data_IF_101884828979
#
_entry.id   IF_101884828979
#
_cell.length_a   1.000
_cell.length_b   1.000
_cell.length_c   1.000
_cell.angle_alpha   90.00
_cell.angle_beta   90.00
_cell.angle_gamma   90.00
#
_symmetry.space_group_name_H-M   'P 1'
#
loop_
_entity.id
_entity.type
_entity.pdbx_description
1 polymer ?
#
# COMPACT_ATOMS: atom_id res chain seq x y z
N UNK A 1 2.56 -11.43 -15.33
CA UNK A 1 1.79 -9.93 -14.61
C UNK A 1 1.57 -9.98 -13.30
N UNK A 2 1.95 -8.53 -12.94
CA UNK A 2 1.89 -8.59 -11.19
C UNK A 2 0.22 -7.85 -11.41
N UNK A 3 -0.65 -8.07 -10.19
CA UNK A 3 -1.84 -7.76 -10.15
C UNK A 3 -1.85 -7.07 -8.70
N UNK A 4 -2.66 -6.14 -8.21
CA UNK A 4 -3.12 -5.52 -7.17
C UNK A 4 -4.84 -6.26 -6.48
N UNK A 5 -4.74 -6.81 -5.78
CA UNK A 5 -6.54 -7.12 -5.39
C UNK A 5 -6.41 -5.81 -4.19
N UNK A 6 -7.76 -5.47 -4.65
CA UNK A 6 -7.96 -4.64 -3.29
C UNK A 6 -9.57 -4.67 -3.14
N UNK A 7 -10.56 -4.56 -2.12
CA UNK A 7 -11.59 -5.16 -1.38
C UNK A 7 -12.36 -6.33 -2.47
N UNK A 8 -10.72 -7.47 -2.72
CA UNK A 8 -11.82 -8.50 -3.95
C UNK A 8 -11.57 -8.39 -5.53
N UNK A 9 -11.38 -7.13 -5.83
CA UNK A 9 -11.25 -6.38 -7.52
C UNK A 9 -9.61 -6.91 -7.41
N UNK A 10 -9.37 -7.16 -8.50
CA UNK A 10 -8.08 -7.45 -9.06
C UNK A 10 -7.42 -6.28 -10.24
N UNK A 11 -6.39 -5.96 -10.33
CA UNK A 11 -6.16 -4.53 -11.11
C UNK A 11 -4.88 -4.77 -11.92
N UNK A 12 -4.23 -4.80 -13.31
CA UNK A 12 -2.86 -4.62 -13.57
C UNK A 12 -2.45 -3.64 -12.62
N UNK A 13 -1.07 -4.01 -11.93
CA UNK A 13 -0.51 -2.84 -11.21
C UNK A 13 1.20 -3.15 -11.45
N UNK A 14 2.06 -2.37 -11.38
CA UNK A 14 3.68 -2.45 -11.12
C UNK A 14 3.87 -2.29 -9.66
N UNK A 15 4.75 -2.99 -8.91
CA UNK A 15 5.01 -3.13 -7.18
C UNK A 15 6.09 -2.50 -7.28
N UNK A 16 6.44 -1.72 -6.38
CA UNK A 16 8.20 -1.60 -6.24
C UNK A 16 8.35 -1.32 -4.54
N UNK A 17 8.88 -2.09 -4.24
CA UNK A 17 9.02 -2.22 -2.75
C UNK A 17 10.36 -2.15 -2.34
N UNK A 18 10.46 -1.22 -0.95
CA UNK A 18 11.65 -0.44 -0.20
C UNK A 18 11.56 -1.12 1.19
N UNK A 19 12.69 -1.89 1.64
CA UNK A 19 12.58 -2.58 2.76
C UNK A 19 12.74 -1.25 4.12
N UNK A 20 13.44 -0.77 3.32
CA UNK A 20 13.94 0.62 4.48
C UNK A 20 13.48 2.05 3.37
N UNK A 21 12.93 2.26 3.61
CA UNK A 21 12.75 3.59 2.85
C UNK A 21 13.18 5.44 3.02
N UNK A 22 14.08 5.69 2.73
CA UNK A 22 14.90 7.26 3.82
C UNK A 22 14.04 8.36 3.80
N UNK A 23 13.15 8.48 2.35
CA UNK A 23 12.48 9.42 2.62
C UNK A 23 10.88 9.93 3.33
N UNK A 24 11.08 7.82 3.95
CA UNK A 24 9.81 7.65 4.92
C UNK A 24 10.11 7.37 5.74
N UNK A 25 11.26 8.25 6.60
CA UNK A 25 11.67 7.67 8.12
C UNK A 25 12.30 6.36 8.28
N UNK A 26 12.53 5.84 6.87
CA UNK A 26 13.05 4.20 7.10
C UNK A 26 11.91 3.20 6.82
N UNK A 27 11.00 3.40 7.12
CA UNK A 27 9.57 2.48 7.22
C UNK A 27 9.73 1.65 6.12
N UNK A 28 9.47 -0.23 6.06
CA UNK A 28 9.35 -1.01 4.58
C UNK A 28 8.36 0.03 3.94
N UNK A 29 8.11 0.00 2.60
CA UNK A 29 7.22 0.90 2.12
C UNK A 29 6.98 -0.25 0.49
N UNK A 30 6.10 0.35 -0.26
CA UNK A 30 5.71 -0.23 -1.57
C UNK A 30 4.79 0.80 -1.89
N UNK A 31 5.58 1.13 -3.40
CA UNK A 31 4.47 2.52 -4.33
C UNK A 31 4.13 1.06 -5.28
N UNK A 32 2.70 1.30 -5.49
CA UNK A 32 1.59 0.65 -6.48
C UNK A 32 1.04 1.52 -7.75
N UNK A 33 1.87 1.48 -8.82
CA UNK A 33 1.07 2.24 -10.06
C UNK A 33 -0.21 1.16 -10.93
N UNK A 34 -0.77 2.18 -10.80
CA UNK A 34 -1.75 1.59 -11.63
C UNK A 34 -2.76 2.24 -13.09
N UNK A 35 -3.45 2.16 -13.75
CA UNK A 35 -4.36 3.01 -14.28
C UNK A 35 -4.93 3.13 -13.57
N UNK A 36 -5.72 4.17 -13.61
CA UNK A 36 -7.14 4.78 -13.05
C UNK A 36 -7.21 6.27 -12.71
N UNK A 37 -8.34 6.98 -12.38
CA UNK A 37 -8.54 8.25 -11.95
C UNK A 37 -8.16 8.42 -10.57
N UNK A 38 -7.47 9.85 -9.93
CA UNK A 38 -7.01 9.53 -8.55
C UNK A 38 -8.31 9.56 -7.68
N UNK A 39 -9.71 9.82 -7.64
CA UNK A 39 -10.76 9.86 -6.96
C UNK A 39 -11.24 8.63 -6.74
N UNK A 40 -10.80 7.60 -7.81
CA UNK A 40 -11.41 5.72 -7.71
C UNK A 40 -9.73 5.11 -6.85
N UNK A 41 -8.69 5.70 -7.41
CA UNK A 41 -7.14 5.07 -6.50
C UNK A 41 -7.25 5.79 -5.09
N UNK A 42 -7.73 6.97 -5.07
CA UNK A 42 -7.77 7.41 -3.57
C UNK A 42 -8.57 6.80 -2.93
N UNK A 43 -9.53 5.83 -3.18
CA UNK A 43 -10.87 5.41 -2.24
C UNK A 43 -10.53 4.13 -2.36
N UNK A 44 -9.44 3.37 -3.30
CA UNK A 44 -9.42 1.87 -2.99
C UNK A 44 -8.65 1.67 -2.11
N UNK A 45 -7.34 2.99 -1.92
CA UNK A 45 -6.19 2.86 -0.69
C UNK A 45 -6.69 3.72 0.56
N UNK A 46 -7.75 3.70 1.24
CA UNK A 46 -7.99 4.05 2.34
C UNK A 46 -7.24 3.24 3.46
N UNK A 47 -6.66 4.34 4.93
CA UNK A 47 -5.74 3.31 6.09
C UNK A 47 -6.68 2.09 6.45
N UNK A 48 -5.77 1.38 5.90
CA UNK A 48 -5.35 -0.36 6.28
C UNK A 48 -6.72 -0.65 5.27
N UNK A 49 -6.17 -0.67 4.19
CA UNK A 49 -7.19 -1.52 3.14
C UNK A 49 -6.71 -2.62 3.03
N UNK A 50 -7.73 -3.32 2.97
CA UNK A 50 -6.95 -4.87 3.01
C UNK A 50 -6.21 -4.73 1.50
N UNK A 51 -5.02 -5.72 1.06
CA UNK A 51 -4.63 -5.76 -0.54
C UNK A 51 -3.99 -6.84 -0.43
N UNK A 52 -3.63 -7.49 -1.46
CA UNK A 52 -2.95 -8.75 -1.74
C UNK A 52 -2.23 -8.66 -3.51
N UNK A 53 -1.35 -8.83 -3.37
CA UNK A 53 -0.55 -9.13 -4.31
C UNK A 53 -0.26 -10.21 -5.36
N UNK A 54 -1.17 -10.36 -6.27
CA UNK A 54 -1.35 -11.51 -7.14
C UNK A 54 0.04 -11.34 -8.44
N UNK A 55 0.87 -12.95 -8.44
CA UNK A 55 1.52 -12.91 -9.84
C UNK A 55 1.36 -14.66 -10.42
N UNK A 56 2.32 -14.86 -10.54
CA UNK A 56 2.60 -16.17 -11.42
C UNK A 56 2.84 -17.69 -10.55
N UNK A 57 3.21 -17.16 -9.12
CA UNK A 57 3.43 -17.91 -8.42
C UNK A 57 2.90 -17.61 -6.78
N UNK A 58 0.95 -16.96 -6.92
CA UNK A 58 0.00 -16.96 -6.04
C UNK A 58 -0.23 -15.45 -5.60
N UNK A 59 -1.13 -15.63 -4.65
CA UNK A 59 -1.40 -14.30 -3.73
C UNK A 59 -0.87 -13.85 -2.45
N UNK A 60 -0.43 -13.11 -2.63
CA UNK A 60 0.77 -12.46 -1.18
C UNK A 60 -0.05 -11.45 -0.18
N UNK A 61 -0.32 -11.85 0.83
CA UNK A 61 -1.00 -10.68 1.77
C UNK A 61 -0.10 -9.72 2.03
N UNK A 62 -0.74 -8.72 2.23
CA UNK A 62 0.24 -7.19 1.89
C UNK A 62 -0.83 -6.21 2.73
N UNK A 63 -1.68 -7.06 3.81
CA UNK A 63 -2.48 -6.42 4.72
C UNK A 63 -1.44 -5.31 5.75
N UNK A 64 -0.20 -5.33 6.18
CA UNK A 64 0.42 -5.05 7.28
C UNK A 64 0.58 -3.45 7.19
N UNK A 65 0.97 -3.73 5.24
CA UNK A 65 0.99 -2.14 4.60
C UNK A 65 -0.23 -1.68 4.68
N UNK A 66 -0.49 -1.18 5.71
CA UNK A 66 -1.88 -0.01 6.46
C UNK A 66 -2.06 1.40 6.20
N UNK A 67 -0.67 1.92 6.31
CA UNK A 67 -0.17 3.39 6.27
C UNK A 67 -0.38 4.48 4.97
N UNK A 68 -1.74 4.70 4.39
CA UNK A 68 -1.27 4.84 3.23
C UNK A 68 -0.11 6.83 3.16
N UNK A 69 0.88 6.50 2.30
CA UNK A 69 1.15 8.02 1.99
C UNK A 69 1.01 9.21 0.54
N UNK A 70 1.62 9.40 -0.10
CA UNK A 70 1.47 10.24 -1.39
C UNK A 70 0.60 9.49 -2.18
N UNK A 71 -0.16 9.81 -3.04
CA UNK A 71 -0.84 9.54 -4.57
C UNK A 71 -0.36 10.60 -4.88
N UNK A 72 0.40 10.03 -6.58
CA UNK A 72 0.87 10.91 -7.36
C UNK A 72 0.14 10.40 -8.96
N UNK A 73 -0.08 11.51 -9.34
CA UNK A 73 -0.77 11.29 -10.58
C UNK A 73 -0.11 11.53 -11.97
N UNK A 74 0.37 10.57 -13.07
CA UNK A 74 1.14 10.59 -13.83
C UNK A 74 0.10 11.16 -15.03
N UNK A 75 0.82 11.69 -16.00
CA UNK A 75 0.22 12.44 -17.54
C UNK A 75 -0.10 10.90 -18.52
N UNK A 76 0.28 9.99 -17.84
CA UNK A 76 0.11 8.73 -18.97
C UNK A 76 -1.54 8.20 -18.51
N UNK A 77 -1.95 8.75 -17.39
CA UNK A 77 -3.19 8.44 -16.98
C UNK A 77 -3.57 7.12 -15.41
N UNK A 78 -2.05 7.07 -15.37
CA UNK A 78 -1.70 6.43 -14.21
C UNK A 78 -1.79 6.98 -12.99
N UNK A 79 -1.82 6.20 -12.14
CA UNK A 79 -1.51 6.91 -10.81
C UNK A 79 -0.78 5.65 -9.29
N UNK A 80 0.30 6.61 -8.86
CA UNK A 80 1.07 5.85 -8.00
C UNK A 80 0.36 6.08 -6.53
N UNK A 81 0.34 4.95 -5.88
CA UNK A 81 0.38 5.37 -4.09
C UNK A 81 1.30 4.60 -3.16
N UNK A 82 1.48 5.60 -2.22
CA UNK A 82 2.80 5.34 -1.61
C UNK A 82 1.70 4.20 -0.48
N UNK A 83 2.05 3.30 -0.01
CA UNK A 83 1.54 1.91 1.19
C UNK A 83 2.83 1.52 2.25
N UNK A 84 2.99 1.76 3.54
CA UNK A 84 3.88 1.82 4.20
C UNK A 84 3.14 0.72 5.58
N UNK A 85 4.30 -0.21 6.27
CA UNK A 85 3.64 -0.33 8.00
C UNK A 85 4.19 0.45 8.56
N UNK A 86 3.68 0.01 9.51
CA UNK A 86 4.21 0.86 10.89
C UNK A 86 5.50 0.52 11.32
N UNK A 87 5.96 1.84 11.80
CA UNK A 87 7.07 1.59 12.41
C UNK A 87 7.31 0.70 13.83
N UNK A 88 8.22 -0.03 14.06
CA UNK A 88 8.30 -0.86 15.26
C UNK A 88 8.19 0.55 16.49
N UNK A 89 8.78 1.54 16.40
CA UNK A 89 8.13 2.43 17.80
C UNK A 89 6.64 3.04 17.12
N UNK A 90 5.98 3.21 16.19
CA UNK A 90 4.78 3.34 16.24
C UNK A 90 3.63 2.16 16.68
N UNK A 91 4.13 1.06 16.07
CA UNK A 91 3.45 -0.27 16.60
C UNK A 91 3.79 -0.49 18.18
N UNK A 92 4.57 -0.20 18.79
CA UNK A 92 4.57 -0.23 20.07
C UNK A 92 4.01 0.67 20.99
N UNK A 93 3.88 1.69 20.43
CA UNK A 93 2.98 3.26 20.85
C UNK A 93 1.49 2.53 20.34
N UNK A 94 1.40 1.99 19.61
CA UNK A 94 -0.16 1.52 19.21
C UNK A 94 -0.79 0.68 20.46
N UNK A 95 0.07 -0.66 20.56
CA UNK A 95 0.40 -1.68 21.88
C UNK A 95 -0.11 -0.83 23.22
N UNK A 96 0.83 0.60 23.64
CA UNK A 96 0.88 0.94 24.64
C UNK A 96 -0.52 1.39 24.85
N UNK A 97 -1.04 2.39 24.17
CA UNK A 97 -2.40 3.24 24.25
C UNK A 97 -3.40 2.40 24.00
N UNK A 98 -3.51 1.12 23.94
CA UNK A 98 -4.88 0.83 23.82
C UNK A 98 -5.52 1.10 22.01
N UNK A 99 -4.35 1.66 21.77
CA UNK A 99 -4.66 1.32 20.27
C UNK A 99 -5.14 -0.56 19.86
N UNK A 100 -6.66 -0.79 19.51
CA UNK A 100 -6.96 -1.87 18.94
C UNK A 100 -6.11 -2.23 17.55
N UNK A 101 -4.77 -2.74 17.56
CA UNK A 101 -4.16 -3.09 16.35
C UNK A 101 -5.36 -3.91 15.56
N UNK A 102 -5.66 -3.75 14.56
CA UNK A 102 -6.41 -4.22 13.50
C UNK A 102 -6.30 -5.58 13.55
#
# INVERSE_FOLDING_TARGET
MTKVKINGAEYEATIDGLMHDPDWDGRESKAITLSGEFAQVNRMFSDGAVWSILDDQGEYDNSAFSLRGDLTVHTDGTCTVKMGKLTDLEDAYALLYGGNGK
#
